data_IF_429469968085
#
_entry.id   IF_429469968085
#
_cell.length_a   1.000
_cell.length_b   1.000
_cell.length_c   1.000
_cell.angle_alpha   90.00
_cell.angle_beta   90.00
_cell.angle_gamma   90.00
#
_symmetry.space_group_name_H-M   'P 1'
#
loop_
_entity.id
_entity.type
_entity.pdbx_description
1 polymer ?
#
# COMPACT_ATOMS: atom_id res chain seq x y z
N UNK A 1 7.70 -21.90 11.42
CA UNK A 1 9.10 -21.12 10.81
C UNK A 1 8.25 -20.00 9.67
N UNK A 2 9.59 -18.87 9.41
CA UNK A 2 8.59 -17.70 9.13
C UNK A 2 9.49 -18.32 7.64
N UNK A 3 8.45 -18.28 6.62
CA UNK A 3 8.39 -18.12 5.14
C UNK A 3 8.73 -16.89 4.75
N UNK A 4 10.08 -16.57 3.87
CA UNK A 4 10.43 -15.87 3.52
C UNK A 4 11.19 -16.24 2.10
N UNK A 5 10.57 -16.35 1.24
CA UNK A 5 11.71 -17.29 -0.01
C UNK A 5 11.08 -16.55 -1.58
N UNK A 6 11.87 -16.58 -2.63
CA UNK A 6 11.59 -16.27 -4.06
C UNK A 6 10.78 -17.70 -4.41
N UNK A 7 9.90 -17.58 -5.09
CA UNK A 7 8.95 -18.74 -5.13
C UNK A 7 8.66 -18.55 -6.81
N UNK A 8 8.67 -18.10 -7.38
CA UNK A 8 8.51 -18.05 -9.00
C UNK A 8 8.89 -16.41 -10.01
N UNK A 9 9.13 -16.82 -10.83
CA UNK A 9 9.05 -15.55 -11.61
C UNK A 9 8.42 -15.26 -12.98
N UNK A 10 8.27 -14.33 -13.41
CA UNK A 10 7.86 -13.70 -14.72
C UNK A 10 8.66 -13.09 -15.26
N UNK A 11 9.35 -13.55 -16.60
CA UNK A 11 9.63 -12.60 -17.51
C UNK A 11 8.62 -11.78 -18.59
N UNK A 12 8.68 -10.48 -19.10
CA UNK A 12 7.83 -9.71 -19.65
C UNK A 12 8.26 -9.93 -21.05
N UNK A 13 7.36 -9.59 -22.26
CA UNK A 13 7.76 -10.02 -23.51
C UNK A 13 8.68 -8.40 -23.88
N UNK A 14 9.30 -9.01 -25.02
CA UNK A 14 9.99 -7.56 -25.69
C UNK A 14 9.21 -6.30 -25.91
N UNK A 15 10.12 -5.26 -25.50
CA UNK A 15 9.29 -3.66 -25.36
C UNK A 15 8.74 -3.41 -24.03
N UNK A 16 8.84 -4.50 -23.31
CA UNK A 16 7.92 -4.37 -21.62
C UNK A 16 9.59 -4.22 -20.97
N UNK A 17 9.92 -3.48 -21.23
CA UNK A 17 11.10 -3.15 -20.96
C UNK A 17 11.43 -2.42 -19.02
N UNK A 18 11.90 -2.62 -18.26
CA UNK A 18 12.24 -1.62 -17.21
C UNK A 18 10.60 -1.94 -16.11
N UNK A 19 10.04 -2.63 -15.50
CA UNK A 19 9.57 -3.05 -14.40
C UNK A 19 9.13 -1.62 -13.50
N UNK A 20 9.03 -0.73 -13.39
CA UNK A 20 8.85 0.56 -12.63
C UNK A 20 8.09 0.69 -11.25
N UNK A 21 6.75 0.30 -11.54
CA UNK A 21 5.33 0.07 -10.58
C UNK A 21 4.44 -1.21 -11.02
N UNK A 22 3.98 -0.92 -9.71
CA UNK A 22 3.26 -1.98 -9.75
C UNK A 22 1.36 -2.02 -8.90
N UNK A 23 0.32 -2.74 -9.26
CA UNK A 23 -0.80 -2.15 -8.16
C UNK A 23 -1.76 -3.85 -8.87
N UNK A 24 -2.35 -3.95 -7.46
CA UNK A 24 -3.15 -5.06 -8.01
C UNK A 24 -5.12 -4.71 -8.11
N UNK A 25 -5.39 -5.11 -9.13
CA UNK A 25 -7.05 -4.92 -8.95
C UNK A 25 -7.89 -6.33 -9.20
N UNK A 26 -8.63 -6.91 -8.22
CA UNK A 26 -9.03 -7.58 -8.07
C UNK A 26 -8.15 -9.15 -8.45
N UNK A 27 -8.39 -9.72 -9.37
CA UNK A 27 -7.78 -11.17 -9.55
C UNK A 27 -6.82 -10.66 -10.75
N UNK A 28 -5.85 -9.75 -10.71
CA UNK A 28 -4.62 -9.55 -11.95
C UNK A 28 -3.84 -8.34 -11.33
N UNK A 29 -2.14 -8.07 -11.68
CA UNK A 29 -2.03 -7.01 -11.46
C UNK A 29 -1.26 -6.13 -12.47
N UNK A 30 -1.19 -5.12 -12.59
CA UNK A 30 -1.00 -4.50 -13.72
C UNK A 30 0.69 -3.68 -13.27
N UNK A 31 1.81 -3.86 -14.32
CA UNK A 31 2.60 -3.60 -14.06
C UNK A 31 2.92 -2.28 -15.49
N UNK A 32 3.41 -1.45 -14.67
CA UNK A 32 3.94 -0.63 -15.75
C UNK A 32 5.26 -0.41 -15.89
N UNK A 33 5.75 -0.36 -17.60
CA UNK A 33 6.80 -0.82 -17.87
C UNK A 33 6.98 0.38 -18.39
N UNK A 34 8.48 0.50 -19.16
CA UNK A 34 8.96 2.21 -19.49
C UNK A 34 10.15 2.40 -19.61
N UNK A 35 10.73 3.15 -20.27
CA UNK A 35 12.25 3.68 -20.31
C UNK A 35 12.30 4.78 -21.32
N UNK A 36 13.78 4.96 -21.95
CA UNK A 36 13.90 6.50 -23.28
C UNK A 36 13.49 6.39 -23.75
N UNK A 37 13.25 4.68 -24.68
CA UNK A 37 12.83 4.40 -26.13
C UNK A 37 11.99 3.73 -26.17
N UNK A 38 10.94 4.07 -25.54
CA UNK A 38 9.82 2.61 -26.17
C UNK A 38 8.87 3.45 -25.33
N UNK A 39 7.79 3.94 -25.82
CA UNK A 39 6.62 4.62 -25.00
C UNK A 39 6.19 3.39 -23.17
N UNK A 40 5.52 3.97 -22.61
CA UNK A 40 5.18 3.15 -21.11
C UNK A 40 3.97 2.28 -21.92
N UNK A 41 4.43 1.08 -20.97
CA UNK A 41 3.24 -0.01 -21.43
C UNK A 41 2.52 -0.34 -19.82
N UNK A 42 1.24 -0.64 -19.94
CA UNK A 42 0.63 -0.96 -18.57
C UNK A 42 0.87 -2.83 -19.03
N UNK A 43 1.04 -3.36 -18.51
CA UNK A 43 1.32 -5.06 -18.72
C UNK A 43 0.23 -5.97 -17.55
N UNK A 44 -0.92 -5.99 -18.06
CA UNK A 44 -1.60 -7.05 -17.15
C UNK A 44 -1.57 -8.39 -16.98
N UNK A 45 -1.09 -8.79 -15.65
CA UNK A 45 -0.92 -10.17 -15.37
C UNK A 45 -1.78 -11.26 -14.57
N UNK A 46 -2.00 -11.99 -14.81
CA UNK A 46 -3.11 -13.03 -13.82
C UNK A 46 -2.56 -13.12 -12.81
N UNK A 47 -2.88 -13.24 -11.63
CA UNK A 47 -2.23 -13.74 -9.91
C UNK A 47 -2.30 -15.08 -10.34
N UNK A 48 -3.26 -15.83 -10.73
CA UNK A 48 -3.47 -17.18 -10.71
C UNK A 48 -3.56 -17.49 -12.63
N UNK A 49 -2.84 -18.02 -13.31
CA UNK A 49 -1.71 -18.82 -12.75
C UNK A 49 -0.58 -18.18 -12.82
N UNK A 50 -0.39 -16.75 -12.55
CA UNK A 50 0.87 -15.78 -12.60
C UNK A 50 1.69 -15.55 -14.18
N UNK A 51 0.70 -15.53 -14.92
CA UNK A 51 0.83 -15.38 -16.00
C UNK A 51 0.29 -13.68 -16.91
N UNK A 52 1.19 -13.79 -17.65
CA UNK A 52 1.37 -11.75 -18.70
C UNK A 52 -0.14 -12.13 -19.49
N UNK A 53 -0.81 -11.60 -19.80
CA UNK A 53 -2.36 -11.73 -20.28
C UNK A 53 -2.67 -10.79 -21.36
N UNK A 54 -1.88 -9.70 -21.60
CA UNK A 54 -2.30 -8.52 -22.59
C UNK A 54 -1.94 -7.06 -21.92
N UNK A 55 -1.79 -6.33 -22.93
CA UNK A 55 -0.97 -4.62 -22.31
C UNK A 55 -1.15 -4.26 -23.07
N UNK A 56 -1.06 -2.81 -22.47
CA UNK A 56 -1.46 -1.35 -23.48
C UNK A 56 -0.47 -0.58 -23.58
N UNK A 57 -0.28 -0.02 -24.90
CA UNK A 57 0.78 0.89 -25.17
C UNK A 57 0.36 2.77 -24.97
N UNK A 58 0.71 2.99 -23.76
CA UNK A 58 0.98 4.46 -23.90
C UNK A 58 1.22 5.02 -24.86
N UNK A 59 1.17 6.53 -25.45
CA UNK A 59 1.61 7.14 -26.45
C UNK A 59 2.80 7.59 -26.45
N UNK A 60 3.53 8.45 -27.70
CA UNK A 60 4.63 8.38 -27.12
C UNK A 60 4.85 9.76 -26.21
N UNK A 61 4.13 10.62 -26.57
CA UNK A 61 3.94 11.89 -25.70
C UNK A 61 3.82 11.82 -24.21
N UNK A 62 3.74 10.48 -23.74
CA UNK A 62 3.73 10.05 -22.65
C UNK A 62 4.92 10.43 -21.41
N UNK A 63 6.39 10.31 -22.60
CA UNK A 63 7.39 10.09 -22.00
C UNK A 63 7.64 9.03 -21.08
N UNK A 64 7.78 9.12 -19.74
CA UNK A 64 8.39 7.89 -18.91
C UNK A 64 7.27 7.74 -18.17
N UNK A 65 7.11 6.59 -17.38
CA UNK A 65 6.25 6.03 -16.67
C UNK A 65 6.93 6.34 -15.22
N UNK A 66 6.32 6.75 -14.37
CA UNK A 66 6.57 7.18 -12.79
C UNK A 66 5.92 6.10 -11.43
N UNK A 67 4.53 6.37 -11.69
CA UNK A 67 3.89 5.79 -11.19
C UNK A 67 2.53 4.61 -11.56
N UNK A 68 1.87 4.19 -11.12
CA UNK A 68 0.61 3.71 -11.14
C UNK A 68 -0.21 3.10 -9.80
N UNK A 69 -1.58 3.52 -9.90
CA UNK A 69 -2.54 2.88 -9.13
C UNK A 69 -3.61 3.06 -9.58
N UNK A 70 -4.62 1.81 -9.23
CA UNK A 70 -6.12 1.07 -9.12
C UNK A 70 -6.77 1.55 -8.64
N UNK A 71 -7.83 2.28 -8.66
CA UNK A 71 -9.23 2.66 -7.68
C UNK A 71 -10.09 2.52 -8.92
N UNK A 72 -11.55 1.86 -8.28
CA UNK A 72 -13.14 2.21 -8.97
C UNK A 72 -12.88 1.54 -10.47
N UNK A 73 -12.43 0.22 -10.97
CA UNK A 73 -12.61 -0.33 -12.20
C UNK A 73 -11.12 0.57 -13.08
N UNK A 74 -10.35 1.60 -12.65
CA UNK A 74 -9.36 1.73 -13.70
C UNK A 74 -8.07 1.82 -12.92
N UNK A 75 -7.11 2.17 -13.92
CA UNK A 75 -6.00 1.96 -13.45
C UNK A 75 -5.41 3.32 -13.93
N UNK A 76 -4.46 4.23 -13.36
CA UNK A 76 -4.11 5.83 -13.07
C UNK A 76 -2.77 5.63 -13.41
N UNK A 77 -2.30 5.88 -14.43
CA UNK A 77 -0.82 5.94 -14.55
C UNK A 77 -0.06 7.22 -14.92
N UNK A 78 0.53 7.88 -13.70
CA UNK A 78 1.52 9.07 -13.36
C UNK A 78 2.77 8.78 -14.80
N UNK A 79 2.66 9.59 -16.41
CA UNK A 79 3.74 9.78 -16.70
C UNK A 79 4.51 11.34 -16.96
N UNK A 80 5.31 11.15 -17.22
CA UNK A 80 6.84 12.54 -17.51
C UNK A 80 7.32 12.70 -18.62
N UNK A 81 7.24 13.60 -19.37
CA UNK A 81 8.35 13.86 -20.14
C UNK A 81 8.58 15.34 -20.12
N UNK A 82 10.29 15.43 -20.00
CA UNK A 82 10.87 16.33 -19.74
C UNK A 82 10.97 17.56 -20.56
N UNK A 83 10.79 18.44 -19.33
CA UNK A 83 10.34 20.02 -19.94
C UNK A 83 8.92 20.14 -20.29
N UNK A 84 8.13 19.43 -20.34
CA UNK A 84 6.75 19.20 -20.19
C UNK A 84 5.53 18.86 -18.75
N UNK A 85 4.68 19.28 -18.83
CA UNK A 85 3.99 19.22 -17.45
C UNK A 85 3.32 17.69 -17.71
N UNK A 86 3.23 17.23 -16.42
CA UNK A 86 3.02 15.52 -16.18
C UNK A 86 1.87 15.48 -16.77
N UNK A 87 1.65 14.30 -17.12
CA UNK A 87 0.17 13.21 -17.24
C UNK A 87 -0.53 12.74 -16.04
N UNK A 88 -1.59 12.28 -16.36
CA UNK A 88 -2.44 11.17 -15.86
C UNK A 88 -2.94 10.48 -17.03
N UNK A 89 -2.59 9.20 -17.11
CA UNK A 89 -3.66 8.73 -18.09
C UNK A 89 -4.57 7.47 -17.06
N UNK A 90 -5.53 7.57 -17.77
CA UNK A 90 -6.64 6.91 -17.00
C UNK A 90 -7.13 5.88 -18.27
N UNK A 91 -6.89 4.43 -17.11
CA UNK A 91 -7.45 3.14 -18.22
C UNK A 91 -8.16 2.32 -18.07
N UNK A 92 -8.93 1.73 -18.46
CA UNK A 92 -10.32 1.01 -17.93
C UNK A 92 -9.39 -0.07 -17.86
N UNK A 93 -9.69 -1.16 -16.31
CA UNK A 93 -9.17 -2.45 -16.58
C UNK A 93 -9.91 -3.48 -17.46
N UNK A 94 -11.38 -3.64 -17.08
CA UNK A 94 -12.06 -4.24 -18.50
C UNK A 94 -11.58 -4.34 -19.66
N UNK A 95 -11.14 -3.24 -20.23
CA UNK A 95 -11.06 -3.10 -21.63
C UNK A 95 -9.63 -3.25 -21.77
N UNK A 96 -8.42 -2.90 -21.07
CA UNK A 96 -7.41 -1.95 -20.79
C UNK A 96 -6.80 -0.81 -22.36
N UNK A 97 -7.62 -0.21 -22.03
CA UNK A 97 -7.75 0.53 -23.34
C UNK A 97 -7.42 1.91 -22.53
N UNK A 98 -6.65 3.50 -23.00
CA UNK A 98 -7.18 4.64 -22.00
C UNK A 98 -8.44 5.44 -22.46
N UNK A 99 -9.06 5.80 -21.61
CA UNK A 99 -10.26 6.51 -21.50
C UNK A 99 -10.39 7.88 -21.40
N UNK A 100 -9.14 7.85 -20.84
CA UNK A 100 -9.00 9.89 -20.37
C UNK A 100 -7.65 10.02 -20.58
N UNK A 101 -7.36 11.38 -20.40
CA UNK A 101 -6.09 12.02 -19.77
C UNK A 101 -6.14 13.17 -18.98
N UNK A 102 -5.52 13.39 -18.17
CA UNK A 102 -5.18 14.82 -17.62
C UNK A 102 -3.87 15.11 -17.73
N UNK A 103 -3.36 16.43 -17.73
CA UNK A 103 -2.50 16.88 -18.14
C UNK A 103 -2.27 18.39 -16.86
N UNK A 104 -1.53 17.91 -16.42
CA UNK A 104 -0.80 19.09 -15.14
C UNK A 104 -0.69 20.67 -15.86
N UNK A 105 -0.66 21.48 -14.54
CA UNK A 105 -0.08 22.58 -15.02
C UNK A 105 1.22 22.97 -15.08
N UNK A 106 0.78 24.51 -15.92
CA UNK A 106 2.49 24.44 -16.49
C UNK A 106 3.56 24.78 -15.48
N UNK A 107 4.90 24.07 -15.49
CA UNK A 107 5.60 23.92 -14.04
C UNK A 107 5.30 22.65 -13.31
N UNK A 108 4.10 21.94 -13.64
CA UNK A 108 4.13 20.63 -12.72
C UNK A 108 4.71 19.74 -13.43
N UNK A 109 5.67 19.43 -12.93
CA UNK A 109 6.52 18.71 -13.98
C UNK A 109 7.49 17.40 -12.88
N UNK A 110 7.79 16.05 -13.13
CA UNK A 110 8.05 15.42 -12.65
C UNK A 110 9.91 15.17 -12.59
N UNK A 111 10.51 15.40 -11.42
CA UNK A 111 12.19 15.41 -11.90
C UNK A 111 12.36 13.91 -11.62
N UNK A 112 12.96 13.81 -13.44
CA UNK A 112 13.22 12.32 -13.38
C UNK A 112 14.08 11.74 -12.97
N UNK A 113 15.52 12.57 -12.23
CA UNK A 113 16.17 11.32 -10.87
C UNK A 113 15.67 10.61 -9.94
N UNK A 114 14.30 10.74 -9.78
CA UNK A 114 13.54 10.54 -8.82
C UNK A 114 12.66 9.59 -8.74
N UNK A 115 12.37 8.51 -8.52
CA UNK A 115 11.65 7.04 -9.04
C UNK A 115 11.24 6.74 -7.68
N UNK A 116 10.78 7.24 -6.55
CA UNK A 116 9.79 7.07 -5.60
C UNK A 116 8.21 6.87 -5.69
N UNK A 117 7.83 6.26 -4.66
CA UNK A 117 6.18 6.45 -4.51
C UNK A 117 5.88 8.21 -4.64
N UNK A 118 5.23 9.02 -5.75
CA UNK A 118 4.90 10.12 -5.77
C UNK A 118 2.87 10.13 -6.24
N UNK A 119 2.50 8.97 -6.41
CA UNK A 119 1.16 8.69 -6.32
C UNK A 119 0.51 8.32 -4.29
N UNK A 120 -0.74 8.95 -4.05
CA UNK A 120 -0.92 8.66 -3.01
C UNK A 120 -2.95 8.46 -3.23
N UNK A 121 -3.64 7.47 -3.40
CA UNK A 121 -5.09 7.60 -2.95
C UNK A 121 -5.45 7.98 -1.77
N UNK A 122 -6.66 8.72 -1.51
CA UNK A 122 -7.07 9.43 -0.33
C UNK A 122 -8.00 7.94 -0.06
N UNK A 123 -7.78 8.08 1.26
CA UNK A 123 -8.30 6.94 2.23
C UNK A 123 -9.90 6.69 1.82
N UNK A 124 -10.71 7.74 1.46
CA UNK A 124 -12.22 7.81 1.36
C UNK A 124 -12.08 6.97 -0.50
N UNK A 125 -10.88 7.04 -1.16
CA UNK A 125 -10.99 7.21 -2.95
C UNK A 125 -11.65 8.16 -3.43
N UNK A 126 -11.77 9.29 -3.19
CA UNK A 126 -12.53 10.34 -3.75
C UNK A 126 -11.02 11.30 -4.48
N UNK A 127 -9.99 11.13 -4.03
CA UNK A 127 -9.23 12.53 -4.98
C UNK A 127 -7.87 10.93 -4.65
N UNK A 128 -7.18 11.54 -5.69
CA UNK A 128 -5.27 11.02 -5.81
C UNK A 128 -4.80 12.27 -5.84
N UNK A 129 -3.57 12.35 -4.80
CA UNK A 129 -2.77 13.13 -4.77
C UNK A 129 -1.34 12.60 -5.45
N UNK A 130 -0.41 13.41 -5.78
CA UNK A 130 0.53 13.55 -6.91
C UNK A 130 1.62 14.52 -6.49
N UNK A 131 2.83 14.26 -5.67
CA UNK A 131 3.72 14.58 -5.89
C UNK A 131 4.03 15.25 -7.36
N UNK A 132 4.46 16.59 -7.45
CA UNK A 132 5.12 17.46 -8.28
C UNK A 132 6.31 17.65 -8.20
N UNK A 133 6.92 18.41 -9.00
CA UNK A 133 8.42 19.58 -8.49
C UNK A 133 7.97 20.53 -9.98
N UNK A 134 8.45 21.92 -9.34
CA UNK A 134 8.29 23.14 -10.09
C UNK A 134 9.46 23.00 -10.52
N UNK A 135 10.43 22.57 -11.79
CA UNK A 135 11.15 23.15 -11.97
C UNK A 135 11.23 24.54 -13.38
N UNK A 136 11.75 25.63 -12.30
CA UNK A 136 11.54 26.96 -11.87
C UNK A 136 12.82 27.43 -11.42
N UNK A 137 13.35 28.97 -11.24
CA UNK A 137 14.61 29.00 -10.65
C UNK A 137 14.59 28.85 -9.07
N UNK A 138 13.36 28.60 -8.40
CA UNK A 138 13.35 27.90 -7.19
C UNK A 138 12.88 26.51 -6.86
N UNK A 139 13.19 25.43 -7.75
CA UNK A 139 13.14 24.10 -7.90
C UNK A 139 11.67 23.78 -6.31
N UNK A 140 11.10 23.94 -6.21
CA UNK A 140 9.99 23.43 -5.11
C UNK A 140 9.12 22.28 -5.79
N UNK A 141 9.13 21.20 -4.09
CA UNK A 141 8.10 20.44 -3.99
C UNK A 141 6.59 21.06 -4.11
N UNK A 142 6.09 20.15 -4.99
CA UNK A 142 4.60 20.52 -4.57
C UNK A 142 3.61 19.26 -4.55
N UNK A 143 1.83 19.34 -4.22
CA UNK A 143 1.30 18.19 -4.02
C UNK A 143 -0.14 18.69 -4.72
N UNK A 144 -0.36 17.78 -5.99
CA UNK A 144 -1.56 17.97 -6.80
C UNK A 144 -2.68 17.50 -6.38
N UNK A 145 -3.89 17.50 -6.25
CA UNK A 145 -5.33 17.36 -6.13
C UNK A 145 -6.07 16.91 -6.72
N UNK A 146 -6.19 15.83 -7.06
CA UNK A 146 -7.24 15.23 -8.44
C UNK A 146 -8.46 14.68 -7.88
N UNK A 147 -9.68 15.47 -8.53
CA UNK A 147 -10.66 14.28 -8.38
C UNK A 147 -10.73 13.27 -9.49
N UNK A 148 -11.09 12.01 -8.30
CA UNK A 148 -11.21 10.31 -9.68
C UNK A 148 -12.10 10.70 -10.37
N UNK A 149 -13.27 11.78 -9.89
CA UNK A 149 -14.97 11.57 -10.63
C UNK A 149 -14.49 12.26 -11.66
N UNK A 150 -14.07 13.25 -12.09
CA UNK A 150 -14.36 14.53 -13.18
C UNK A 150 -12.73 14.18 -13.71
N UNK A 151 -11.51 13.69 -13.17
CA UNK A 151 -10.37 13.53 -13.72
C UNK A 151 -10.10 15.12 -13.83
N UNK A 152 -10.08 15.89 -13.16
CA UNK A 152 -9.40 17.42 -13.06
C UNK A 152 -8.88 17.25 -11.84
N UNK A 153 -7.69 18.77 -12.01
CA UNK A 153 -6.95 19.35 -10.47
C UNK A 153 -7.83 20.03 -9.86
N UNK A 154 -8.06 19.89 -8.50
CA UNK A 154 -8.80 20.77 -8.10
C UNK A 154 -8.14 21.42 -6.92
N UNK A 155 -6.75 21.31 -6.82
CA UNK A 155 -5.61 22.46 -6.43
C UNK A 155 -4.14 22.05 -6.26
N UNK A 156 -3.07 22.66 -6.03
CA UNK A 156 -1.99 22.31 -5.82
C UNK A 156 -1.16 23.38 -4.54
N UNK A 157 -0.57 22.40 -3.64
CA UNK A 157 -0.05 22.61 -2.23
C UNK A 157 1.40 22.94 -2.53
N UNK A 158 2.20 24.16 -3.01
CA UNK A 158 3.47 23.99 -3.00
C UNK A 158 3.84 23.75 -1.53
N UNK A 159 5.27 23.13 -1.45
CA UNK A 159 5.87 23.11 -0.08
C UNK A 159 6.89 24.05 0.25
N UNK A 160 7.51 24.17 1.15
CA UNK A 160 8.64 25.18 1.36
C UNK A 160 9.51 24.55 0.77
N UNK A 161 9.61 23.01 0.80
CA UNK A 161 10.75 22.38 0.65
C UNK A 161 11.19 21.83 -1.01
N UNK A 162 12.38 21.08 -0.83
CA UNK A 162 12.54 20.97 -2.60
C UNK A 162 12.38 19.46 -2.56
N UNK A 163 11.70 19.36 -3.41
CA UNK A 163 11.37 17.40 -3.78
C UNK A 163 10.43 16.88 -3.01
N UNK A 164 9.47 16.04 -4.34
CA UNK A 164 8.63 15.03 -3.74
C UNK A 164 9.39 13.88 -3.94
N UNK A 165 9.36 12.52 -2.72
CA UNK A 165 10.06 11.50 -3.47
C UNK A 165 9.27 10.26 -2.69
N UNK A 166 8.60 10.35 -1.72
CA UNK A 166 7.60 9.35 -0.92
C UNK A 166 6.51 10.02 -0.58
N UNK A 167 5.35 9.44 -0.45
CA UNK A 167 3.69 10.33 0.22
C UNK A 167 3.49 8.90 1.16
N UNK A 168 2.55 9.15 2.13
CA UNK A 168 1.59 8.08 2.51
C UNK A 168 0.83 8.47 3.41
N UNK A 169 -0.59 8.27 3.31
CA UNK A 169 -1.42 9.12 3.97
C UNK A 169 -1.97 8.24 5.43
N UNK A 170 -2.31 8.19 6.49
CA UNK A 170 -3.11 8.29 7.50
C UNK A 170 -4.02 9.09 7.84
N UNK A 171 -5.87 8.71 7.90
CA UNK A 171 -6.35 9.76 8.23
C UNK A 171 -6.68 10.82 7.26
N UNK A 172 -6.64 12.10 7.89
CA UNK A 172 -6.79 13.41 6.66
C UNK A 172 -5.60 13.59 6.83
N UNK A 173 -4.29 13.38 7.26
CA UNK A 173 -2.86 13.63 7.13
C UNK A 173 -2.49 13.02 5.85
N UNK A 174 -1.59 13.90 4.91
CA UNK A 174 -0.59 13.33 4.05
C UNK A 174 0.80 13.64 4.46
N UNK A 175 1.44 12.59 4.68
CA UNK A 175 2.80 12.76 4.91
C UNK A 175 3.71 12.93 3.59
N UNK A 176 4.34 13.75 3.40
CA UNK A 176 5.36 13.88 2.28
C UNK A 176 6.80 13.91 2.91
N UNK A 177 7.79 12.65 2.23
CA UNK A 177 8.66 12.60 2.31
C UNK A 177 9.49 13.67 1.27
N UNK A 178 10.02 14.97 1.84
CA UNK A 178 10.83 16.11 0.90
C UNK A 178 12.78 15.78 1.38
N UNK A 179 13.50 16.19 0.18
CA UNK A 179 14.82 16.69 0.97
C UNK A 179 15.46 17.74 0.10
N UNK A 180 15.13 19.10 0.94
CA UNK A 180 16.09 20.41 0.94
C UNK A 180 17.32 20.10 0.66
N UNK A 181 18.18 20.01 -0.08
CA UNK A 181 19.54 20.52 -0.49
C UNK A 181 20.51 18.87 0.51
N UNK A 182 20.13 17.96 0.58
CA UNK A 182 20.81 16.88 1.53
C UNK A 182 19.72 16.70 3.20
N UNK A 183 19.00 17.21 3.43
CA UNK A 183 17.90 17.20 4.95
C UNK A 183 17.10 16.40 4.72
N UNK A 184 17.54 15.27 4.70
CA UNK A 184 15.32 14.70 4.62
C UNK A 184 14.69 15.39 5.55
N UNK A 185 13.24 15.55 4.82
CA UNK A 185 12.00 15.94 5.93
C UNK A 185 10.94 15.24 5.31
N UNK A 186 9.98 15.52 6.79
CA UNK A 186 8.65 15.09 6.60
C UNK A 186 7.52 15.73 7.00
N UNK A 187 7.10 16.32 5.75
CA UNK A 187 6.16 17.54 5.78
C UNK A 187 4.39 17.04 5.76
N UNK A 188 3.95 17.29 6.94
CA UNK A 188 2.31 16.67 6.91
C UNK A 188 1.07 17.63 6.22
N UNK A 189 0.61 17.51 5.38
CA UNK A 189 -0.68 17.95 4.89
C UNK A 189 -1.66 17.51 5.58
N UNK A 190 -2.37 18.78 5.90
CA UNK A 190 -3.75 18.09 6.35
C UNK A 190 -5.02 18.51 5.27
N UNK A 191 -5.99 17.14 4.41
CA UNK A 191 -6.48 17.10 3.25
C UNK A 191 -7.87 17.84 3.15
N UNK A 192 -8.25 18.08 4.49
CA UNK A 192 -9.30 19.00 4.45
C UNK A 192 -9.01 20.26 3.94
N UNK A 193 -8.47 20.95 4.89
CA UNK A 193 -8.24 22.30 4.31
C UNK A 193 -7.01 22.47 3.02
N UNK A 194 -6.02 21.19 3.23
CA UNK A 194 -5.36 20.86 1.79
C UNK A 194 -4.14 22.15 2.27
N UNK A 195 -3.45 21.66 3.31
CA UNK A 195 -2.16 23.36 4.04
C UNK A 195 -1.34 22.44 4.38
N UNK A 196 0.14 22.66 4.37
CA UNK A 196 1.21 22.41 5.19
C UNK A 196 0.96 22.60 6.54
N UNK A 197 0.69 21.62 7.64
CA UNK A 197 0.47 21.97 8.84
C UNK A 197 1.86 21.66 9.70
N UNK A 198 2.41 20.86 9.28
CA UNK A 198 4.09 20.89 10.30
C UNK A 198 5.00 20.69 8.79
N UNK A 199 6.11 20.40 9.38
CA UNK A 199 7.73 20.02 9.04
C UNK A 199 8.59 19.31 10.17
N UNK A 200 8.51 18.36 9.73
CA UNK A 200 9.83 17.58 10.71
C UNK A 200 11.16 16.83 9.84
N UNK A 201 12.27 17.79 10.51
CA UNK A 201 13.70 17.62 10.00
C UNK A 201 13.65 16.22 10.68
N UNK A 202 14.49 15.19 9.54
CA UNK A 202 14.94 13.94 10.09
C UNK A 202 16.04 14.18 10.79
N UNK A 203 16.74 15.44 11.40
CA UNK A 203 17.95 16.44 11.42
C UNK A 203 19.62 15.79 11.90
N UNK A 204 19.16 14.08 12.33
CA UNK A 204 20.61 13.49 12.63
C UNK A 204 21.53 13.52 11.64
N UNK A 205 20.91 13.11 10.67
CA UNK A 205 21.87 12.76 9.41
C UNK A 205 21.28 13.66 7.94
N UNK A 206 22.08 13.90 6.70
CA UNK A 206 21.82 14.37 5.48
C UNK A 206 21.43 12.91 5.09
N UNK A 207 19.99 13.26 4.45
CA UNK A 207 19.69 11.55 4.06
C UNK A 207 18.43 12.44 2.62
N UNK A 208 18.25 11.58 2.14
CA UNK A 208 17.60 11.51 0.68
C UNK A 208 16.27 10.38 0.94
N UNK A 209 15.37 10.50 1.51
CA UNK A 209 13.79 10.17 1.97
C UNK A 209 13.92 9.22 0.26
N UNK A 210 13.23 8.23 0.26
CA UNK A 210 12.73 7.83 -1.26
C UNK A 210 11.27 7.17 -1.06
N UNK A 211 10.72 7.21 -0.05
CA UNK A 211 9.57 6.43 -0.11
C UNK A 211 9.29 6.40 1.77
N UNK A 212 7.88 5.91 2.28
CA UNK A 212 7.58 6.23 3.23
C UNK A 212 6.11 5.48 3.11
N UNK A 213 5.53 4.71 4.62
CA UNK A 213 4.65 4.13 4.77
C UNK A 213 4.22 4.68 6.23
N UNK A 214 2.87 4.79 6.65
CA UNK A 214 2.29 5.00 7.69
C UNK A 214 1.58 3.70 8.29
N UNK A 215 2.55 3.28 9.42
CA UNK A 215 1.59 1.83 10.09
C UNK A 215 1.19 2.40 11.52
N UNK A 216 -0.01 2.71 12.24
CA UNK A 216 -0.42 2.97 13.63
C UNK A 216 0.10 4.08 13.80
N UNK A 217 1.00 4.26 14.67
CA UNK A 217 1.43 5.66 15.34
C UNK A 217 2.50 6.28 14.75
N UNK A 218 2.71 5.56 13.52
CA UNK A 218 4.48 5.47 13.03
C UNK A 218 4.15 5.45 11.52
N UNK A 219 5.59 6.92 10.95
CA UNK A 219 6.00 7.14 9.75
C UNK A 219 7.47 6.57 9.83
N UNK A 220 7.31 5.08 8.83
CA UNK A 220 8.51 4.50 8.35
C UNK A 220 8.91 4.85 6.64
N UNK A 221 10.18 5.53 7.13
CA UNK A 221 10.99 6.38 6.04
C UNK A 221 12.31 5.62 5.25
N UNK A 222 11.81 5.50 4.06
CA UNK A 222 13.23 5.03 3.68
C UNK A 222 14.15 5.86 3.62
N UNK A 223 14.91 5.63 3.88
CA UNK A 223 16.56 6.68 3.83
C UNK A 223 17.88 5.63 3.03
N UNK A 224 18.19 6.57 1.86
CA UNK A 224 19.52 6.63 1.49
C UNK A 224 20.44 7.92 1.66
N UNK A 225 21.66 7.36 1.52
CA UNK A 225 22.65 8.41 1.95
C UNK A 225 24.04 8.67 1.13
N UNK A 226 24.68 9.67 0.37
CA UNK A 226 25.69 9.42 -0.15
C UNK A 226 26.22 10.91 1.09
N UNK A 227 27.61 10.14 1.36
CA UNK A 227 28.63 11.51 2.20
C UNK A 227 29.77 11.42 2.10
N UNK A 228 30.58 11.91 1.64
CA UNK A 228 32.30 11.35 1.15
C UNK A 228 32.58 10.17 0.93
N UNK A 229 31.67 9.66 -0.09
CA UNK A 229 31.35 8.45 -0.86
C UNK A 229 30.94 7.06 -0.01
N UNK A 230 30.88 7.77 1.44
CA UNK A 230 29.91 6.62 2.00
C UNK A 230 28.83 6.40 2.31
N UNK A 231 28.05 5.23 1.36
CA UNK A 231 26.67 5.22 1.35
C UNK A 231 25.88 4.37 2.51
N UNK A 232 25.38 5.14 3.23
CA UNK A 232 24.23 4.33 3.88
C UNK A 232 22.41 4.17 3.78
N UNK A 233 22.42 2.88 3.64
CA UNK A 233 20.92 3.19 4.20
C UNK A 233 20.47 2.44 5.09
N UNK A 234 18.95 2.85 5.05
CA UNK A 234 18.25 2.27 6.41
C UNK A 234 17.41 2.65 6.18
N UNK A 235 16.28 2.29 7.33
CA UNK A 235 14.68 2.58 7.50
C UNK A 235 14.70 3.65 9.01
N UNK A 236 14.26 4.83 8.94
CA UNK A 236 13.60 5.61 10.07
C UNK A 236 12.35 5.06 10.46
N UNK A 237 11.99 5.01 11.64
CA UNK A 237 10.82 4.56 12.45
C UNK A 237 10.59 6.13 12.84
N UNK A 238 9.91 7.03 12.71
CA UNK A 238 9.49 8.65 13.47
C UNK A 238 7.87 8.05 14.00
N UNK A 239 8.17 8.35 15.40
CA UNK A 239 6.42 8.73 15.92
C UNK A 239 6.05 9.86 15.54
N UNK A 240 4.73 8.99 15.36
CA UNK A 240 3.87 10.55 14.29
C UNK A 240 3.25 11.28 16.06
N UNK A 241 3.08 11.39 16.91
CA UNK A 241 2.45 12.22 18.21
C UNK A 241 4.17 12.31 19.13
N UNK A 242 4.98 11.88 19.19
CA UNK A 242 5.91 12.63 20.12
C UNK A 242 7.53 13.10 19.43
N UNK A 243 7.66 12.69 17.86
CA UNK A 243 8.34 13.11 16.81
C UNK A 243 9.51 12.73 17.06
N UNK A 244 9.50 11.46 17.87
CA UNK A 244 11.20 11.13 17.94
C UNK A 244 11.42 10.09 16.90
N UNK A 245 12.48 9.90 16.85
CA UNK A 245 12.93 9.33 15.31
C UNK A 245 14.08 8.12 15.77
N UNK A 246 13.72 6.74 15.22
CA UNK A 246 14.45 5.95 15.55
C UNK A 246 14.86 4.88 14.05
N UNK A 247 16.36 4.83 14.29
CA UNK A 247 17.00 4.35 13.11
C UNK A 247 17.40 3.32 13.15
N UNK A 248 17.20 2.05 11.45
CA UNK A 248 18.11 0.95 11.56
C UNK A 248 19.10 1.27 10.45
N UNK A 249 20.11 1.02 10.92
CA UNK A 249 21.43 0.82 9.53
C UNK A 249 21.67 -0.13 9.24
N UNK A 250 21.44 -0.30 7.86
CA UNK A 250 21.74 -0.90 7.01
C UNK A 250 23.15 -0.84 6.30
N UNK A 251 23.44 -2.01 5.73
CA UNK A 251 24.83 -2.26 5.32
C UNK A 251 24.95 -0.95 4.08
N UNK A 252 26.18 -0.49 3.70
CA UNK A 252 26.52 0.86 2.99
C UNK A 252 25.94 0.57 1.51
N UNK A 253 25.61 -0.35 0.70
CA UNK A 253 25.89 -0.27 -0.53
C UNK A 253 24.68 -1.04 -1.30
N UNK A 254 23.29 -0.42 -0.17
CA UNK A 254 22.00 0.08 -1.15
C UNK A 254 21.50 1.09 -1.24
N UNK A 255 20.95 0.87 -2.19
CA UNK A 255 19.60 2.22 -2.56
C UNK A 255 17.99 1.87 -2.27
N UNK A 256 17.29 2.39 -1.24
CA UNK A 256 16.19 1.45 -0.71
C UNK A 256 14.92 2.77 -1.98
N UNK A 257 14.15 1.71 -2.45
CA UNK A 257 13.31 2.07 -3.43
C UNK A 257 11.72 2.10 -2.86
N UNK A 258 11.15 1.20 -3.05
CA UNK A 258 9.71 1.13 -2.32
C UNK A 258 9.46 0.37 -0.80
N UNK A 259 8.72 1.19 -0.25
CA UNK A 259 8.25 0.12 1.03
C UNK A 259 6.86 0.00 0.86
N UNK A 260 6.38 -1.03 1.81
CA UNK A 260 5.06 -1.22 2.04
C UNK A 260 5.26 -1.87 3.28
N UNK A 261 3.43 -1.76 3.73
CA UNK A 261 2.94 -2.89 5.24
C UNK A 261 2.48 -3.74 4.34
N UNK A 262 2.69 -5.01 5.03
CA UNK A 262 1.98 -6.64 4.94
C UNK A 262 2.18 -7.35 6.01
N UNK A 263 1.23 -8.26 6.35
CA UNK A 263 1.27 -9.27 7.48
C UNK A 263 1.89 -8.59 8.86
N UNK A 264 1.68 -7.79 9.26
CA UNK A 264 2.11 -6.64 10.94
C UNK A 264 3.68 -6.66 10.53
N UNK A 265 4.13 -6.54 9.23
CA UNK A 265 5.53 -6.36 8.55
C UNK A 265 6.02 -5.69 7.98
N UNK A 266 7.39 -4.58 7.59
CA UNK A 266 7.34 -3.69 6.36
C UNK A 266 8.39 -4.37 5.61
N UNK A 267 7.93 -4.48 4.07
CA UNK A 267 8.97 -5.08 3.22
C UNK A 267 9.29 -3.89 2.64
N UNK A 268 10.31 -3.45 1.83
CA UNK A 268 11.21 -2.46 1.50
C UNK A 268 12.31 -3.84 0.22
N UNK A 269 12.45 -2.78 -0.86
CA UNK A 269 13.54 -3.25 -1.65
C UNK A 269 14.55 -2.53 -2.24
N UNK A 270 15.52 -3.21 -2.38
CA UNK A 270 16.77 -2.34 -2.53
C UNK A 270 17.36 -2.27 -4.13
N UNK A 271 18.07 -1.54 -4.50
CA UNK A 271 17.99 -0.99 -6.08
C UNK A 271 20.06 -0.76 -5.44
N UNK A 272 20.58 -2.17 -5.62
CA UNK A 272 21.67 -2.58 -5.48
C UNK A 272 22.17 -4.10 -6.23
N UNK A 273 23.57 -4.05 -6.33
CA UNK A 273 23.95 -5.67 -6.70
C UNK A 273 24.87 -5.82 -5.73
N UNK A 274 24.43 -6.70 -4.80
CA UNK A 274 22.95 -7.64 -5.23
C UNK A 274 21.50 -6.99 -4.79
N UNK A 275 20.84 -7.05 -5.67
CA UNK A 275 19.41 -6.83 -5.09
C UNK A 275 18.91 -7.67 -4.21
N UNK A 276 18.10 -6.98 -3.19
CA UNK A 276 17.09 -7.97 -1.80
C UNK A 276 16.10 -7.06 -1.85
N UNK A 277 15.44 -7.91 -1.00
CA UNK A 277 14.07 -7.87 -0.10
C UNK A 277 14.00 -8.09 0.90
N UNK A 278 14.05 -6.69 1.64
CA UNK A 278 13.96 -6.65 3.12
C UNK A 278 12.74 -6.51 4.19
N UNK A 279 12.66 -7.76 5.12
CA UNK A 279 11.42 -7.88 6.00
C UNK A 279 11.91 -7.38 7.05
N UNK A 280 11.48 -6.32 7.95
CA UNK A 280 10.96 -5.84 8.99
C UNK A 280 10.06 -6.00 9.62
N UNK A 281 10.30 -7.14 10.53
CA UNK A 281 8.48 -7.67 11.51
C UNK A 281 8.55 -6.40 12.87
N UNK A 282 7.09 -5.66 12.59
CA UNK A 282 7.41 -4.66 13.81
C UNK A 282 6.58 -4.67 15.09
N UNK A 283 6.43 -6.21 15.51
CA UNK A 283 6.57 -6.42 16.94
C UNK A 283 8.43 -7.07 17.31
N UNK A 284 8.96 -7.28 16.51
CA UNK A 284 10.50 -7.52 17.08
C UNK A 284 11.22 -6.40 16.59
N UNK A 285 11.01 -5.33 16.27
CA UNK A 285 11.77 -4.11 15.73
C UNK A 285 13.42 -3.75 16.83
N UNK A 286 14.30 -3.59 16.39
CA UNK A 286 14.62 -3.47 15.14
C UNK A 286 15.11 -4.66 13.97
N UNK A 287 14.57 -5.88 14.92
CA UNK A 287 15.11 -7.13 13.95
C UNK A 287 14.57 -7.01 12.30
N UNK A 288 15.61 -7.49 11.37
CA UNK A 288 15.13 -7.69 10.12
C UNK A 288 15.75 -8.58 9.14
N UNK A 289 14.76 -9.39 8.03
CA UNK A 289 15.19 -10.39 7.30
C UNK A 289 15.55 -9.95 6.01
N UNK A 290 16.77 -10.55 5.58
CA UNK A 290 17.10 -10.13 3.93
C UNK A 290 16.88 -11.88 3.35
N UNK A 291 16.23 -11.15 2.47
CA UNK A 291 15.98 -11.92 0.73
C UNK A 291 16.97 -12.18 -0.13
N UNK A 292 17.94 -12.64 -0.52
CA UNK A 292 19.17 -11.75 -1.74
C UNK A 292 18.37 -12.20 -2.83
N UNK A 293 17.61 -11.59 -3.69
CA UNK A 293 17.45 -11.64 -5.30
C UNK A 293 18.43 -12.16 -6.17
N UNK A 294 19.69 -11.66 -6.39
CA UNK A 294 20.25 -10.98 -7.46
C UNK A 294 20.44 -12.16 -8.55
N UNK A 295 20.78 -12.98 -8.41
CA UNK A 295 20.96 -14.32 -9.19
C UNK A 295 19.28 -13.90 -10.95
N UNK A 296 18.13 -13.62 -9.82
CA UNK A 296 17.49 -12.94 -10.70
C UNK A 296 16.70 -11.52 -11.25
N UNK A 297 17.59 -10.68 -10.08
CA UNK A 297 17.21 -9.58 -10.10
C UNK A 297 18.42 -8.91 -10.24
N UNK A 298 19.57 -8.79 -11.29
CA UNK A 298 21.31 -8.07 -11.50
C UNK A 298 20.77 -6.93 -11.37
N UNK A 299 19.57 -5.54 -11.70
CA UNK A 299 19.46 -4.19 -11.96
C UNK A 299 18.41 -4.20 -10.70
N UNK A 300 18.76 -3.48 -10.11
CA UNK A 300 17.42 -3.01 -8.88
C UNK A 300 15.85 -3.06 -9.14
N UNK A 301 15.61 -3.58 -8.02
CA UNK A 301 14.07 -3.66 -7.64
C UNK A 301 13.06 -2.54 -7.40
N UNK A 302 12.09 -2.04 -7.81
CA UNK A 302 11.78 -0.94 -7.81
C UNK A 302 9.95 -1.18 -7.27
N UNK A 303 8.63 -1.17 -8.01
CA UNK A 303 7.48 -1.54 -7.68
C UNK A 303 7.60 -2.21 -6.73
N UNK A 304 6.69 -2.74 -5.56
CA UNK A 304 6.28 -3.43 -4.70
C UNK A 304 4.72 -3.46 -4.40
N UNK A 305 4.08 -5.14 -4.31
CA UNK A 305 2.18 -4.90 -4.14
C UNK A 305 2.49 -6.54 -3.20
N UNK A 306 1.39 -6.30 -2.56
CA UNK A 306 1.22 -7.52 -1.82
C UNK A 306 -0.15 -8.29 -2.29
N UNK A 307 -0.41 -9.61 -1.96
CA UNK A 307 -1.88 -10.29 -2.20
C UNK A 307 -1.58 -11.38 -1.67
N UNK A 308 -2.63 -11.80 -0.88
CA UNK A 308 -2.52 -13.63 -0.39
C UNK A 308 -0.97 -13.70 0.33
N UNK A 309 -0.43 -14.67 0.08
CA UNK A 309 0.77 -15.32 0.67
C UNK A 309 2.28 -14.61 0.12
N UNK A 310 1.60 -13.80 -0.64
CA UNK A 310 3.05 -13.05 -1.38
C UNK A 310 3.13 -12.05 -1.87
N UNK A 311 4.64 -11.38 -1.78
CA UNK A 311 4.68 -9.95 -2.60
C UNK A 311 5.01 -10.16 -3.91
N UNK A 312 4.56 -9.35 -5.01
CA UNK A 312 5.12 -9.05 -6.24
C UNK A 312 5.91 -8.14 -5.99
N UNK A 313 7.26 -8.07 -6.93
CA UNK A 313 8.52 -7.07 -6.74
C UNK A 313 8.48 -6.94 -8.41
N UNK A 314 8.90 -5.97 -8.82
CA UNK A 314 9.07 -5.68 -10.05
C UNK A 314 10.63 -5.14 -9.96
N UNK A 315 10.96 -5.79 -11.04
CA UNK A 315 12.88 -5.99 -11.30
C UNK A 315 13.10 -4.63 -12.69
N UNK A 316 13.65 -3.93 -12.57
CA UNK A 316 15.01 -2.88 -13.60
C UNK A 316 15.25 -3.76 -14.60
N UNK A 317 14.93 -4.85 -15.24
CA UNK A 317 15.35 -5.40 -16.35
C UNK A 317 15.13 -5.15 -17.64
N UNK A 318 15.90 -5.27 -18.77
CA UNK A 318 15.19 -5.66 -19.80
C UNK A 318 15.18 -6.58 -20.71
N UNK A 319 14.45 -7.48 -21.35
CA UNK A 319 12.55 -7.38 -20.72
C UNK A 319 12.66 -7.20 -19.30
N UNK A 320 11.60 -6.52 -18.95
CA UNK A 320 11.38 -6.24 -17.68
C UNK A 320 10.77 -7.58 -17.12
N UNK A 321 11.20 -7.69 -15.79
CA UNK A 321 10.71 -9.11 -14.40
C UNK A 321 9.77 -8.72 -13.24
N UNK A 322 9.09 -9.86 -12.95
CA UNK A 322 8.07 -10.03 -11.85
C UNK A 322 8.47 -11.01 -10.79
N UNK A 323 9.10 -10.76 -9.81
CA UNK A 323 8.96 -11.58 -8.90
C UNK A 323 8.07 -11.92 -7.83
N UNK A 324 7.72 -13.10 -7.56
CA UNK A 324 6.70 -13.43 -6.69
C UNK A 324 7.09 -13.98 -5.50
N UNK A 325 7.31 -13.36 -4.20
CA UNK A 325 8.05 -13.72 -3.25
C UNK A 325 6.77 -14.49 -1.91
N UNK A 326 7.00 -15.50 -1.15
CA UNK A 326 6.55 -16.25 -0.44
C UNK A 326 6.46 -15.37 0.75
N UNK A 327 5.15 -14.52 1.46
CA UNK A 327 6.44 -14.39 2.73
C UNK A 327 5.24 -14.77 3.74
N UNK A 328 4.57 -15.55 3.78
CA UNK A 328 3.60 -16.27 4.82
C UNK A 328 3.42 -18.13 4.83
N UNK A 329 3.47 -18.74 5.23
CA UNK A 329 3.67 -20.40 5.32
C UNK A 329 1.97 -20.26 4.73
N UNK A 330 1.96 -21.01 3.28
CA UNK A 330 0.48 -21.70 3.57
C UNK A 330 -0.28 -22.88 4.13
N UNK A 331 -0.76 -21.56 5.26
CA UNK A 331 -1.56 -22.99 6.67
C UNK A 331 -1.78 -24.68 5.91
N UNK A 332 -1.39 -25.10 6.11
CA UNK A 332 -1.66 -26.45 5.02
C UNK A 332 -3.24 -26.72 5.36
N UNK A 333 -3.76 -26.65 4.59
CA UNK A 333 -5.48 -26.73 4.74
C UNK A 333 -5.36 -28.05 5.35
N UNK A 334 -5.86 -28.83 6.70
CA UNK A 334 -5.86 -29.91 6.81
C UNK A 334 -6.92 -30.70 6.04
N UNK A 335 -6.91 -30.71 5.42
CA UNK A 335 -8.21 -31.48 4.50
C UNK A 335 -7.39 -32.37 4.38
N UNK A 336 -7.51 -33.63 4.87
CA UNK A 336 -7.42 -35.12 4.89
C UNK A 336 -7.40 -35.69 3.28
N UNK A 337 -6.96 -34.98 2.79
CA UNK A 337 -7.06 -35.83 1.20
C UNK A 337 -6.23 -34.70 0.13
N UNK A 338 -5.10 -35.38 -0.10
CA UNK A 338 -4.32 -35.10 -1.17
C UNK A 338 -4.68 -35.22 -2.31
N UNK A 339 -5.67 -34.47 -3.03
CA UNK A 339 -5.88 -34.05 -4.66
C UNK A 339 -5.47 -32.71 -4.73
N UNK A 340 -4.76 -32.48 -5.95
CA UNK A 340 -4.75 -30.95 -6.71
C UNK A 340 -6.04 -30.65 -6.80
N UNK A 341 -6.28 -29.30 -6.20
CA UNK A 341 -7.02 -28.01 -6.43
C UNK A 341 -7.33 -27.61 -7.56
N UNK A 342 -8.66 -27.59 -8.47
CA UNK A 342 -9.17 -27.20 -9.02
C UNK A 342 -9.99 -25.72 -8.81
N UNK A 343 -9.38 -24.90 -9.25
CA UNK A 343 -10.18 -23.37 -8.90
C UNK A 343 -11.85 -22.95 -8.75
N UNK A 344 -12.46 -24.07 -8.76
CA UNK A 344 -14.09 -24.14 -9.21
C UNK A 344 -13.88 -24.56 -7.45
N UNK A 345 -13.11 -25.25 -7.07
CA UNK A 345 -13.34 -25.61 -5.44
C UNK A 345 -13.04 -24.98 -5.01
N UNK A 346 -11.84 -23.72 -4.74
CA UNK A 346 -11.71 -22.48 -3.75
C UNK A 346 -13.38 -22.30 -4.01
N UNK A 347 -14.22 -21.61 -4.78
CA UNK A 347 -15.00 -20.66 -4.81
C UNK A 347 -16.20 -22.09 -4.38
N UNK A 348 -16.15 -23.43 -4.53
CA UNK A 348 -16.86 -24.34 -3.54
C UNK A 348 -17.19 -24.60 -2.06
N UNK A 349 -15.63 -24.22 -1.85
CA UNK A 349 -14.61 -24.26 -0.36
C UNK A 349 -15.30 -23.18 0.55
N UNK A 350 -15.27 -22.45 -0.18
CA UNK A 350 -15.59 -20.73 0.44
C UNK A 350 -17.36 -20.56 0.31
N UNK A 351 -17.85 -21.41 -0.17
CA UNK A 351 -19.46 -21.70 -0.09
C UNK A 351 -19.44 -22.64 1.47
N UNK A 352 -18.80 -23.27 1.17
CA UNK A 352 -19.03 -24.52 2.34
C UNK A 352 -18.70 -24.15 3.97
N UNK A 353 -17.92 -23.28 3.77
CA UNK A 353 -16.78 -22.84 5.10
C UNK A 353 -17.36 -21.37 5.45
N UNK A 354 -18.48 -20.54 4.49
CA UNK A 354 -18.43 -19.47 4.88
C UNK A 354 -19.17 -19.58 6.08
N UNK A 355 -18.58 -18.44 6.33
CA UNK A 355 -19.14 -17.85 7.86
C UNK A 355 -19.56 -16.02 7.83
N UNK A 356 -21.16 -16.23 8.69
CA UNK A 356 -22.02 -14.83 8.39
C UNK A 356 -22.64 -14.57 9.93
N UNK A 357 -22.72 -13.64 10.38
CA UNK A 357 -23.44 -13.12 11.53
C UNK A 357 -24.38 -12.07 11.49
N UNK A 358 -25.09 -12.63 11.66
CA UNK A 358 -26.85 -12.03 11.85
C UNK A 358 -26.13 -10.61 12.07
N UNK A 359 -26.62 -9.45 11.76
CA UNK A 359 -26.65 -7.86 12.33
C UNK A 359 -26.77 -7.95 13.82
N UNK A 360 -26.14 -7.66 14.56
CA UNK A 360 -26.23 -7.28 15.93
C UNK A 360 -26.32 -5.94 16.05
N UNK A 361 -27.46 -5.30 17.58
CA UNK A 361 -27.36 -4.23 17.78
C UNK A 361 -27.14 -3.55 18.80
N UNK A 362 -25.85 -2.71 19.28
CA UNK A 362 -25.42 -2.16 20.35
C UNK A 362 -26.35 -0.90 20.74
N UNK A 363 -26.47 -1.02 21.73
CA UNK A 363 -27.65 0.13 22.49
C UNK A 363 -26.94 0.35 23.95
N UNK A 364 -25.33 0.03 24.25
CA UNK A 364 -24.98 0.60 24.89
C UNK A 364 -23.51 0.33 25.18
N UNK A 365 -22.92 1.50 25.47
CA UNK A 365 -21.36 1.68 24.85
C UNK A 365 -21.03 0.64 26.20
N UNK A 366 -19.50 0.40 25.48
CA UNK A 366 -18.20 -0.47 26.05
C UNK A 366 -18.82 -1.37 26.57
N UNK A 367 -17.88 -2.32 27.35
CA UNK A 367 -18.07 -3.18 27.92
C UNK A 367 -19.46 -4.31 28.38
N UNK A 368 -20.06 -3.53 28.88
CA UNK A 368 -21.45 -3.89 29.14
C UNK A 368 -22.78 -4.00 27.61
N UNK A 369 -22.44 -2.97 26.74
CA UNK A 369 -22.59 -3.41 25.28
C UNK A 369 -22.81 -4.08 24.43
N UNK A 370 -21.68 -5.58 25.10
CA UNK A 370 -21.20 -5.76 24.19
C UNK A 370 -22.05 -7.29 23.46
N UNK A 371 -21.75 -7.44 22.11
CA UNK A 371 -22.63 -8.41 21.42
C UNK A 371 -21.90 -9.93 20.83
N UNK A 372 -22.51 -10.59 20.77
CA UNK A 372 -21.76 -12.21 20.38
C UNK A 372 -21.79 -11.73 18.98
N UNK A 373 -20.59 -11.80 17.85
CA UNK A 373 -21.13 -12.26 16.03
C UNK A 373 -22.01 -13.64 16.03
N UNK A 374 -21.67 -14.56 17.17
CA UNK A 374 -22.37 -15.81 16.76
C UNK A 374 -21.94 -16.85 17.88
N UNK A 375 -21.87 -18.04 17.49
CA UNK A 375 -21.24 -19.02 18.54
C UNK A 375 -19.83 -18.75 18.91
N UNK A 376 -19.16 -19.63 20.12
CA UNK A 376 -17.73 -19.94 20.02
C UNK A 376 -17.67 -20.77 18.58
N UNK A 377 -16.24 -20.58 18.36
CA UNK A 377 -15.74 -21.89 17.22
C UNK A 377 -15.69 -22.91 18.04
N UNK A 378 -16.15 -23.74 17.00
CA UNK A 378 -16.79 -25.37 17.41
C UNK A 378 -14.77 -26.02 17.32
N UNK A 379 -15.11 -27.17 18.44
CA UNK A 379 -13.75 -28.06 18.50
C UNK A 379 -13.06 -28.35 17.33
N UNK A 380 -11.58 -28.38 17.35
CA UNK A 380 -10.88 -28.45 16.26
C UNK A 380 -10.88 -27.29 14.81
N UNK A 381 -11.63 -26.11 15.11
CA UNK A 381 -11.99 -25.67 14.17
C UNK A 381 -11.22 -24.08 14.23
N UNK A 382 -10.94 -23.78 13.72
CA UNK A 382 -10.90 -21.95 13.88
C UNK A 382 -11.62 -20.90 12.68
N UNK A 383 -11.98 -20.09 13.44
CA UNK A 383 -12.74 -18.87 12.65
C UNK A 383 -11.91 -17.41 12.03
N UNK A 384 -11.72 -16.91 10.74
CA UNK A 384 -11.69 -16.38 10.29
C UNK A 384 -12.53 -15.10 9.83
N UNK A 385 -12.45 -13.70 10.90
CA UNK A 385 -13.95 -12.84 9.79
C UNK A 385 -12.32 -12.37 9.53
N UNK A 386 -13.42 -11.76 8.09
CA UNK A 386 -12.90 -10.83 6.87
C UNK A 386 -12.95 -9.80 6.61
N UNK A 387 -14.62 -9.61 6.89
CA UNK A 387 -15.50 -8.46 6.60
C UNK A 387 -16.36 -7.87 8.00
N UNK A 388 -16.12 -6.89 8.06
CA UNK A 388 -17.19 -6.44 9.21
C UNK A 388 -17.50 -5.03 8.58
N UNK A 389 -19.26 -5.43 8.69
CA UNK A 389 -19.78 -3.83 8.21
C UNK A 389 -20.23 -3.71 9.58
N UNK A 390 -19.89 -2.22 9.45
CA UNK A 390 -20.79 -1.12 10.84
C UNK A 390 -21.65 0.14 10.26
N UNK A 391 -22.91 -0.05 10.62
CA UNK A 391 -23.30 1.03 10.80
C UNK A 391 -23.82 1.86 12.11
N UNK A 392 -23.27 3.10 12.14
CA UNK A 392 -23.77 3.48 13.03
C UNK A 392 -24.43 4.85 13.11
N UNK A 393 -25.53 5.04 13.84
CA UNK A 393 -26.76 6.06 13.72
C UNK A 393 -26.82 7.11 15.05
N UNK A 394 -25.65 6.91 15.51
CA UNK A 394 -25.30 7.87 16.46
C UNK A 394 -25.08 9.28 15.98
N UNK A 395 -25.38 10.02 17.15
CA UNK A 395 -24.86 11.55 17.06
C UNK A 395 -23.13 11.81 17.18
N UNK A 396 -22.51 11.32 17.75
CA UNK A 396 -21.18 11.22 18.41
C UNK A 396 -20.17 10.13 17.01
N UNK A 397 -19.23 10.20 17.13
CA UNK A 397 -18.22 9.28 16.75
C UNK A 397 -17.95 8.35 17.71
N UNK A 398 -17.69 7.57 16.74
CA UNK A 398 -17.58 5.65 17.94
C UNK A 398 -16.42 5.00 17.29
N UNK A 399 -16.10 4.40 18.15
CA UNK A 399 -14.70 3.08 17.60
C UNK A 399 -15.56 2.16 17.77
N UNK A 400 -15.80 1.07 16.88
CA UNK A 400 -16.23 -0.38 17.11
C UNK A 400 -14.62 -1.42 17.24
N UNK A 401 -14.78 -2.18 18.05
CA UNK A 401 -14.00 -3.26 18.73
C UNK A 401 -14.58 -4.18 18.64
N UNK A 402 -13.53 -5.45 17.90
CA UNK A 402 -13.66 -6.78 17.53
C UNK A 402 -13.11 -7.31 18.63
N UNK A 403 -13.66 -8.39 19.38
CA UNK A 403 -12.90 -8.97 20.60
C UNK A 403 -12.96 -10.49 20.70
N UNK A 404 -12.12 -10.82 21.41
CA UNK A 404 -12.67 -12.21 21.95
C UNK A 404 -13.77 -12.09 22.99
N UNK A 405 -15.14 -12.51 23.27
CA UNK A 405 -16.05 -12.28 24.49
C UNK A 405 -15.32 -12.16 25.78
N UNK A 406 -15.18 -11.09 26.15
CA UNK A 406 -14.84 -10.99 27.50
C UNK A 406 -13.12 -11.20 27.85
N UNK A 407 -12.43 -11.42 26.50
CA UNK A 407 -11.25 -11.37 26.24
C UNK A 407 -10.34 -10.08 25.70
N UNK A 408 -9.50 -10.58 24.57
CA UNK A 408 -8.50 -9.34 24.29
C UNK A 408 -9.33 -8.90 22.98
N UNK A 409 -8.84 -7.30 22.58
CA UNK A 409 -9.01 -6.85 21.77
C UNK A 409 -8.26 -7.83 19.88
N UNK A 410 -8.85 -7.43 19.15
CA UNK A 410 -8.21 -8.26 18.09
C UNK A 410 -8.30 -6.67 17.02
N UNK A 411 -8.97 -6.15 16.52
CA UNK A 411 -9.66 -4.88 15.75
C UNK A 411 -10.43 -4.38 16.38
N UNK A 412 -9.76 -2.67 16.19
CA UNK A 412 -10.95 -1.27 16.19
C UNK A 412 -10.94 -0.60 15.33
N UNK A 413 -12.35 -0.26 14.52
CA UNK A 413 -12.81 0.61 13.79
C UNK A 413 -13.26 1.61 14.04
N UNK A 414 -12.89 2.77 13.53
CA UNK A 414 -13.27 4.46 13.82
C UNK A 414 -14.49 4.02 12.71
N UNK A 415 -15.64 4.49 13.41
CA UNK A 415 -17.15 4.92 12.92
C UNK A 415 -17.47 6.20 12.79
N UNK A 416 -17.29 7.18 11.99
CA UNK A 416 -18.22 8.24 12.12
C UNK A 416 -19.46 8.12 12.34
N UNK A 417 -20.22 9.39 12.53
CA UNK A 417 -21.29 9.48 13.42
C UNK A 417 -22.35 9.68 11.90
N UNK A 418 -22.89 8.93 12.08
CA UNK A 418 -24.35 8.35 10.81
C UNK A 418 -23.85 8.24 10.02
N UNK A 419 -22.98 7.14 10.17
CA UNK A 419 -22.21 6.37 8.67
C UNK A 419 -22.39 5.27 8.45
N UNK A 420 -21.85 4.57 7.67
CA UNK A 420 -21.77 3.24 7.08
C UNK A 420 -20.09 2.54 6.97
N UNK A 421 -19.26 2.13 7.81
CA UNK A 421 -18.19 1.66 7.15
C UNK A 421 -17.92 0.18 7.31
N UNK A 422 -17.20 0.08 5.86
CA UNK A 422 -16.78 -1.75 5.51
C UNK A 422 -15.68 -1.78 6.01
N UNK A 423 -14.94 -2.39 7.09
CA UNK A 423 -13.90 -3.21 6.77
C UNK A 423 -13.23 -3.76 6.62
N UNK A 424 -12.44 -4.99 5.55
CA UNK A 424 -12.38 -6.03 4.72
C UNK A 424 -10.80 -5.81 5.07
N UNK A 425 -10.43 -7.25 5.21
CA UNK A 425 -8.91 -7.84 5.06
C UNK A 425 -8.69 -9.03 4.88
N UNK A 426 -7.92 -9.41 3.95
CA UNK A 426 -8.16 -10.73 2.58
C UNK A 426 -7.40 -11.35 3.35
N UNK A 427 -6.63 -11.29 4.76
CA UNK A 427 -6.05 -12.13 6.26
C UNK A 427 -6.70 -12.40 7.43
N UNK A 428 -7.92 -11.53 7.32
CA UNK A 428 -9.44 -11.72 8.92
C UNK A 428 -8.55 -11.04 9.96
N UNK A 429 -9.60 -11.72 10.85
CA UNK A 429 -9.07 -12.02 12.17
C UNK A 429 -9.08 -13.09 12.71
N UNK A 430 -8.56 -13.67 13.02
CA UNK A 430 -8.59 -14.78 13.61
C UNK A 430 -8.77 -15.70 15.24
N UNK A 431 -10.06 -16.28 15.31
CA UNK A 431 -10.34 -17.18 16.59
C UNK A 431 -9.93 -18.59 16.39
N UNK A 432 -9.53 -19.05 17.40
CA UNK A 432 -9.44 -20.14 17.49
C UNK A 432 -10.29 -21.02 18.52
N UNK A 433 -10.25 -22.27 18.75
CA UNK A 433 -11.27 -22.79 19.50
C UNK A 433 -11.42 -22.80 20.16
N UNK A 434 -13.13 -22.75 21.01
CA UNK A 434 -13.63 -21.63 21.95
C UNK A 434 -13.93 -20.30 22.27
N UNK A 435 -12.99 -19.67 21.48
CA UNK A 435 -13.02 -18.45 21.22
C UNK A 435 -14.44 -17.94 20.54
N UNK A 436 -14.85 -17.00 21.60
CA UNK A 436 -16.28 -16.49 20.48
C UNK A 436 -16.14 -14.81 20.31
N UNK A 437 -16.24 -14.49 18.52
CA UNK A 437 -16.41 -13.42 18.55
C UNK A 437 -17.31 -12.64 19.08
N UNK A 438 -16.68 -11.20 19.24
CA UNK A 438 -17.84 -10.39 20.33
C UNK A 438 -17.53 -8.82 19.16
N UNK A 439 -18.29 -8.50 19.47
CA UNK A 439 -18.25 -6.53 19.13
C UNK A 439 -18.82 -5.80 20.04
N UNK A 440 -17.53 -4.52 20.35
CA UNK A 440 -18.94 -3.95 21.35
C UNK A 440 -18.38 -1.82 20.92
N UNK A 441 -18.52 -1.13 20.80
CA UNK A 441 -19.07 -0.02 20.33
C UNK A 441 -18.32 1.06 22.14
N UNK A 442 -17.82 2.19 21.63
CA UNK A 442 -17.43 3.08 22.80
C UNK A 442 -18.10 4.24 23.15
N UNK A 443 -19.34 4.63 22.26
CA UNK A 443 -20.14 5.51 22.42
C UNK A 443 -21.28 4.96 21.31
N UNK A 444 -22.57 4.88 21.89
CA UNK A 444 -24.19 4.65 20.85
C UNK A 444 -24.77 6.02 21.14
N UNK A 445 -24.29 7.23 21.46
CA UNK A 445 -25.34 8.37 22.12
C UNK A 445 -25.90 8.83 20.68
N UNK A 446 -26.96 9.35 21.49
CA UNK A 446 -27.66 9.82 19.89
C UNK A 446 -28.39 8.81 18.66
N UNK A 447 -28.32 7.31 19.25
CA UNK A 447 -28.43 6.19 18.19
C UNK A 447 -27.94 4.74 18.65
N UNK A 448 -27.92 3.81 17.37
CA UNK A 448 -27.07 2.59 17.96
C UNK A 448 -26.38 2.01 17.03
N UNK A 449 -25.77 1.21 17.40
CA UNK A 449 -24.45 0.65 16.30
C UNK A 449 -24.72 -0.88 15.83
N UNK A 450 -24.77 -1.08 14.08
CA UNK A 450 -25.25 -2.29 14.09
C UNK A 450 -24.15 -2.95 13.42
N UNK A 451 -23.59 -4.00 13.56
CA UNK A 451 -23.03 -4.59 13.20
C UNK A 451 -23.13 -6.28 12.46
N UNK A 452 -22.36 -6.50 11.66
CA UNK A 452 -22.38 -7.64 10.83
C UNK A 452 -21.34 -7.93 10.71
N UNK A 453 -20.82 -9.25 10.44
CA UNK A 453 -19.33 -9.74 9.83
C UNK A 453 -19.66 -10.68 8.93
N UNK A 454 -18.93 -10.99 8.11
CA UNK A 454 -18.66 -12.21 7.60
C UNK A 454 -17.32 -12.89 7.48
N UNK A 455 -16.70 -14.13 6.92
CA UNK A 455 -15.69 -14.84 6.93
C UNK A 455 -15.45 -16.07 6.81
N UNK A 456 -14.38 -17.34 7.32
CA UNK A 456 -14.50 -18.55 7.03
C UNK A 456 -14.42 -19.31 8.45
N UNK A 457 -15.27 -20.39 8.66
CA UNK A 457 -15.12 -21.58 9.81
C UNK A 457 -14.41 -23.00 9.38
N UNK A 458 -12.81 -22.90 9.47
CA UNK A 458 -12.94 -24.22 8.92
C UNK A 458 -11.71 -25.13 9.76
#
# INVERSE_FOLDING_TARGET
>A
MTVFKLVDKLILETGEDLALDIAIYGSYMYVLCGGTTVPPRVVEVSLKPFRRTRAVTLPTEAGWGYSLICHGGYIYVLCHLEGAPAKIYKISVDTLSIIDTLTLGSGEEIYSYMIGKIMVLSEDGTHLYIGVTRISSDFRAGVARIDLKTLQETGILWLTEYNNVGMSISGNILYVCSYPGYLGRVVKVDLATFTQVAVHDLSQHLYEPHDCQVVGNYLYVLRWYSLDGVYETGITRLNLETLTAETIPMDASYESWRIIHYFGSLYFTTWSTPSRIVRVKLDEWPNYMVLDVSADAPVGLHGMVASGLYLYVCVRSSPGRILKVQVEEAIPMICGRSEPLDPRVEEKWLHRHHWESGEVNITVAGAEGQKNLGTAVPTGKIRRIKEITVRHTGTNNTVVTLLVAGGATKLSIDVPAQSTRVWSSQDGRIFNEGEQPAVQSSDVTGGSTYVSASGVEE
#
